data_IF_037764141526
#
_entry.id   IF_037764141526
#
_cell.length_a   1.000
_cell.length_b   1.000
_cell.length_c   1.000
_cell.angle_alpha   90.00
_cell.angle_beta   90.00
_cell.angle_gamma   90.00
#
_symmetry.space_group_name_H-M   'P 1'
#
loop_
_entity.id
_entity.type
_entity.pdbx_description
1 polymer ?
#
# COMPACT_ATOMS: atom_id res chain seq x y z
N UNK A 1 27.37 -6.12 -5.16
CA UNK A 1 25.99 -6.76 -5.36
C UNK A 1 25.31 -7.14 -4.09
N UNK A 2 24.38 -6.38 -3.52
CA UNK A 2 23.56 -6.98 -2.25
C UNK A 2 22.41 -7.89 -2.71
N UNK A 3 22.42 -9.09 -2.57
CA UNK A 3 21.17 -9.88 -2.51
C UNK A 3 20.25 -9.32 -2.19
N UNK A 4 19.97 -8.71 -0.99
CA UNK A 4 18.85 -8.45 -0.44
C UNK A 4 17.96 -7.09 -1.82
N UNK A 5 18.21 -6.73 -2.45
CA UNK A 5 18.24 -5.94 -3.44
C UNK A 5 17.27 -6.55 -4.73
N UNK A 6 17.53 -7.54 -5.25
CA UNK A 6 17.13 -8.60 -6.00
C UNK A 6 15.52 -9.75 -5.21
N UNK A 7 15.38 -9.24 -4.08
CA UNK A 7 14.60 -9.94 -2.93
C UNK A 7 12.88 -8.81 -3.86
N UNK A 8 13.03 -7.39 -3.37
CA UNK A 8 12.35 -6.78 -3.62
C UNK A 8 11.18 -6.53 -4.72
N UNK A 9 11.74 -7.31 -6.09
CA UNK A 9 11.61 -6.87 -7.36
C UNK A 9 10.51 -8.32 -7.89
N UNK A 10 10.50 -9.38 -7.08
CA UNK A 10 9.87 -10.57 -7.69
C UNK A 10 8.51 -11.02 -6.51
N UNK A 11 7.79 -9.89 -5.80
CA UNK A 11 6.99 -10.57 -5.32
C UNK A 11 5.69 -10.02 -5.90
N UNK A 12 5.16 -10.79 -6.69
CA UNK A 12 4.34 -10.64 -7.61
C UNK A 12 3.28 -10.81 -6.60
N UNK A 13 2.30 -9.92 -6.55
CA UNK A 13 1.09 -8.71 -6.23
C UNK A 13 -0.07 -9.98 -6.70
N UNK A 14 -0.50 -10.68 -5.80
CA UNK A 14 -2.02 -11.32 -5.74
C UNK A 14 -2.79 -10.42 -5.67
N UNK A 15 -3.82 -10.53 -6.19
CA UNK A 15 -5.08 -9.33 -6.42
C UNK A 15 -6.01 -10.30 -4.59
N UNK A 16 -5.47 -11.51 -5.01
CA UNK A 16 -6.65 -11.98 -3.87
C UNK A 16 -5.94 -11.72 -2.59
N UNK A 17 -5.00 -12.07 -2.04
CA UNK A 17 -4.05 -11.39 -1.04
C UNK A 17 -4.28 -10.26 -0.44
N UNK A 18 -4.17 -9.57 -1.52
CA UNK A 18 -4.15 -8.22 -1.44
C UNK A 18 -5.40 -7.23 -0.81
N UNK A 19 -6.43 -8.52 -1.21
CA UNK A 19 -7.88 -8.53 -0.77
C UNK A 19 -7.91 -8.72 0.85
N UNK A 20 -7.89 -10.39 0.22
CA UNK A 20 -8.08 -10.85 2.42
C UNK A 20 -7.02 -10.13 3.02
N UNK A 21 -5.98 -9.71 2.61
CA UNK A 21 -4.95 -8.96 3.82
C UNK A 21 -5.78 -7.31 3.99
N UNK A 22 -6.80 -6.80 3.18
CA UNK A 22 -6.90 -5.63 3.32
C UNK A 22 -8.60 -6.04 4.29
N UNK A 23 -8.68 -6.83 4.45
CA UNK A 23 -9.90 -7.27 4.78
C UNK A 23 -11.02 -6.81 3.83
N UNK A 24 -11.34 -6.76 2.87
CA UNK A 24 -12.29 -6.49 1.78
C UNK A 24 -12.46 -7.39 0.87
N UNK A 25 -14.01 -7.72 0.19
CA UNK A 25 -13.93 -8.60 -1.18
C UNK A 25 -13.86 -7.40 -2.00
N UNK A 26 -14.12 -6.03 -1.88
CA UNK A 26 -14.56 -5.16 -2.97
C UNK A 26 -12.93 -4.81 -3.51
N UNK A 27 -12.83 -4.97 -5.05
CA UNK A 27 -11.52 -4.30 -5.91
C UNK A 27 -11.48 -2.83 -5.99
N UNK A 28 -12.77 -2.44 -5.98
CA UNK A 28 -12.81 -1.02 -6.28
C UNK A 28 -12.15 -0.12 -4.65
N UNK A 29 -13.08 -0.83 -3.72
CA UNK A 29 -12.57 -0.10 -2.26
C UNK A 29 -11.37 -0.69 -2.21
N UNK A 30 -10.26 -1.65 -2.25
CA UNK A 30 -9.25 -1.97 -2.38
C UNK A 30 -8.18 -0.82 -3.15
N UNK A 31 -9.06 -0.49 -4.10
CA UNK A 31 -8.30 0.31 -5.09
C UNK A 31 -8.40 1.57 -4.69
N UNK A 32 -9.46 2.14 -4.25
CA UNK A 32 -9.64 3.67 -3.31
C UNK A 32 -8.90 3.46 -2.13
N UNK A 33 -8.49 3.00 -1.52
CA UNK A 33 -7.67 2.60 0.39
C UNK A 33 -6.15 2.98 -0.70
N UNK A 34 -5.60 1.96 -1.52
CA UNK A 34 -4.10 2.35 -2.11
C UNK A 34 -4.13 3.77 -2.58
N UNK A 35 -5.26 4.25 -3.49
CA UNK A 35 -5.55 6.11 -4.15
C UNK A 35 -4.92 6.71 -2.72
N UNK A 36 -5.78 6.09 -1.77
CA UNK A 36 -6.13 7.63 -0.16
C UNK A 36 -4.49 6.96 0.24
N UNK A 37 -3.79 6.03 0.72
CA UNK A 37 -2.39 6.02 1.25
C UNK A 37 -1.30 6.38 0.25
N UNK A 38 -1.33 6.66 -1.19
CA UNK A 38 -0.48 7.32 -2.34
C UNK A 38 -0.58 8.86 -1.79
N UNK A 39 -1.53 9.23 -1.64
CA UNK A 39 -1.92 10.72 -1.54
C UNK A 39 -1.42 11.28 -0.04
N UNK A 40 -1.45 10.11 0.96
CA UNK A 40 -0.83 10.49 2.18
C UNK A 40 0.69 10.58 1.73
N UNK A 41 1.47 9.42 1.26
CA UNK A 41 2.47 9.55 1.11
C UNK A 41 3.01 10.54 0.11
N UNK A 42 2.21 11.06 -0.93
CA UNK A 42 3.00 12.31 -1.42
C UNK A 42 3.09 13.58 -0.16
N UNK A 43 1.86 13.40 0.39
CA UNK A 43 2.05 14.62 1.54
C UNK A 43 3.29 14.82 2.17
N UNK A 44 3.61 13.43 3.18
CA UNK A 44 4.72 13.11 3.88
C UNK A 44 5.74 12.92 3.10
N UNK A 45 6.13 12.92 1.61
CA UNK A 45 7.38 13.07 0.75
C UNK A 45 7.45 14.85 0.82
N UNK A 46 6.90 15.36 0.35
CA UNK A 46 6.88 16.92 0.44
C UNK A 46 7.29 17.53 1.84
N UNK A 47 7.29 17.11 3.06
CA UNK A 47 7.70 17.15 4.19
C UNK A 47 8.85 16.77 4.19
N UNK A 48 9.37 15.39 3.52
CA UNK A 48 10.34 14.74 3.94
C UNK A 48 11.30 14.89 2.38
N UNK A 49 11.50 15.96 1.50
CA UNK A 49 11.93 15.70 0.30
C UNK A 49 13.48 15.77 0.01
N UNK A 50 14.45 15.58 1.62
CA UNK A 50 15.54 14.84 1.60
C UNK A 50 15.60 13.70 1.08
N UNK A 51 14.97 12.31 1.27
CA UNK A 51 14.98 11.10 1.35
C UNK A 51 14.94 10.90 -0.31
N UNK A 52 16.08 10.29 -0.77
CA UNK A 52 16.17 10.09 -1.99
C UNK A 52 15.52 8.47 -2.19
N UNK A 53 14.29 8.01 -1.75
CA UNK A 53 13.38 6.93 -2.37
C UNK A 53 13.39 6.63 -4.05
N UNK A 54 14.56 5.83 -4.19
CA UNK A 54 13.73 5.44 -5.65
C UNK A 54 12.94 4.68 -5.96
N UNK A 55 12.60 3.97 -4.73
CA UNK A 55 11.17 3.56 -5.08
C UNK A 55 9.44 4.19 -5.28
N UNK A 56 8.94 3.43 -6.07
CA UNK A 56 7.45 3.91 -6.66
C UNK A 56 6.19 3.92 -5.38
N UNK A 57 5.97 5.07 -5.28
CA UNK A 57 4.76 4.61 -4.14
C UNK A 57 3.98 4.06 -4.39
N UNK A 58 3.48 3.27 -5.65
CA UNK A 58 2.24 2.19 -5.59
C UNK A 58 2.73 0.99 -5.20
N UNK A 59 4.22 0.40 -5.35
CA UNK A 59 4.74 -0.55 -4.47
C UNK A 59 4.91 -0.60 -3.71
N UNK A 60 5.21 0.65 -2.70
CA UNK A 60 5.37 1.00 -1.36
C UNK A 60 4.28 0.69 -0.44
N UNK A 61 2.67 1.20 -1.17
CA UNK A 61 1.68 0.81 -0.52
C UNK A 61 1.12 -0.87 -1.44
N UNK A 62 1.72 -1.02 -2.40
CA UNK A 62 1.00 -2.85 -2.28
C UNK A 62 1.61 -3.82 -1.33
N UNK A 63 3.04 -2.88 -1.04
CA UNK A 63 3.74 -4.07 -0.16
C UNK A 63 2.88 -3.71 1.61
N UNK A 64 2.43 -2.52 2.23
CA UNK A 64 1.75 -1.85 3.08
C UNK A 64 0.62 -2.87 3.40
N UNK A 65 0.00 -2.88 2.13
CA UNK A 65 -1.18 -3.93 2.06
C UNK A 65 -1.16 -5.30 2.18
N UNK A 66 0.00 -5.80 1.73
CA UNK A 66 0.26 -7.17 1.97
C UNK A 66 0.67 -7.56 3.59
N UNK A 67 1.42 -6.92 4.09
CA UNK A 67 1.01 -6.09 5.35
C UNK A 67 0.43 -6.14 6.35
N UNK A 68 -0.85 -5.85 5.90
CA UNK A 68 -1.70 -5.87 6.54
C UNK A 68 -1.58 -4.59 7.55
N UNK A 69 -1.19 -3.41 6.72
CA UNK A 69 -1.12 -1.93 7.65
C UNK A 69 -2.19 -0.81 7.12
N UNK A 70 -2.83 -1.34 5.89
CA UNK A 70 -3.82 -0.21 5.01
C UNK A 70 -5.39 -1.18 5.44
N UNK A 71 -6.01 -0.76 6.11
CA UNK A 71 -7.53 -1.63 6.25
C UNK A 71 -8.84 -0.13 5.96
N UNK A 72 -9.92 -1.11 5.64
CA UNK A 72 -11.28 0.03 5.21
C UNK A 72 -11.61 0.81 6.66
N UNK A 73 -11.52 2.12 6.44
CA UNK A 73 -12.44 2.45 7.72
C UNK A 73 -13.71 1.41 7.97
N UNK A 74 -13.92 0.97 9.07
CA UNK A 74 -15.21 0.38 9.19
C UNK A 74 -15.45 2.17 10.11
N UNK A 75 -16.40 2.74 9.03
CA UNK A 75 -17.47 3.59 9.90
C UNK A 75 -18.13 2.58 10.39
N UNK A 76 -18.34 2.90 11.90
CA UNK A 76 -19.67 1.89 13.04
C UNK A 76 -21.10 2.91 12.15
N UNK A 77 -21.86 1.78 11.05
CA UNK A 77 -22.78 2.12 10.75
C UNK A 77 -23.85 3.20 12.44
N UNK A 78 -24.37 4.32 11.81
CA UNK A 78 -24.77 4.86 13.30
C UNK A 78 -26.16 3.92 12.95
N UNK A 79 -25.99 2.95 13.89
CA UNK A 79 -27.71 2.91 14.59
C UNK A 79 -28.60 4.03 15.21
#
# INVERSE_FOLDING_TARGET
MNKKENVFMSKLFSIDDLLDRAGTDDKFELTRLAIQRVRRLVKEKDKRALDNSQEKFSTLVLQEMLEGKIKPFHIPEKE
#
